data_IF_898529122453
#
_entry.id   IF_898529122453
#
_cell.length_a   1.000
_cell.length_b   1.000
_cell.length_c   1.000
_cell.angle_alpha   90.00
_cell.angle_beta   90.00
_cell.angle_gamma   90.00
#
_symmetry.space_group_name_H-M   'P 1'
#
loop_
_entity.id
_entity.type
_entity.pdbx_description
1 polymer ?
#
# COMPACT_ATOMS: atom_id res chain seq x y z
N UNK A 1 11.92 -29.16 11.64
CA UNK A 1 10.62 -28.31 11.64
C UNK A 1 10.80 -27.43 12.14
N UNK A 2 10.80 -25.99 11.73
CA UNK A 2 10.90 -24.37 12.77
C UNK A 2 9.57 -24.58 13.15
N UNK A 3 9.61 -24.31 14.24
CA UNK A 3 8.44 -23.38 14.95
C UNK A 3 7.19 -22.86 14.08
N UNK A 4 5.92 -22.76 14.32
CA UNK A 4 5.50 -21.52 14.07
C UNK A 4 5.82 -20.18 13.93
N UNK A 5 6.15 -19.79 15.12
CA UNK A 5 6.71 -18.89 15.77
C UNK A 5 7.71 -18.36 15.07
N UNK A 6 8.34 -19.24 14.78
CA UNK A 6 9.92 -18.98 13.56
C UNK A 6 9.39 -18.42 12.45
N UNK A 7 8.69 -19.12 11.82
CA UNK A 7 7.87 -19.16 10.45
C UNK A 7 7.30 -18.03 10.36
N UNK A 8 6.65 -16.96 10.93
CA UNK A 8 6.00 -15.86 11.21
C UNK A 8 7.12 -15.05 11.56
N UNK A 9 8.31 -14.71 12.14
CA UNK A 9 9.27 -14.25 12.61
C UNK A 9 9.67 -13.66 10.86
N UNK A 10 10.20 -14.72 10.36
CA UNK A 10 11.02 -15.20 9.17
C UNK A 10 9.88 -14.23 8.16
N UNK A 11 8.50 -14.36 8.09
CA UNK A 11 8.17 -13.78 7.07
C UNK A 11 7.97 -11.94 7.55
N UNK A 12 7.87 -11.30 8.91
CA UNK A 12 7.98 -10.07 9.32
C UNK A 12 9.24 -9.80 9.48
N UNK A 13 10.14 -10.63 8.69
CA UNK A 13 11.78 -10.12 8.28
C UNK A 13 11.90 -9.87 6.96
N UNK A 14 11.06 -10.39 5.98
CA UNK A 14 10.87 -10.00 4.38
C UNK A 14 11.75 -11.53 4.33
N UNK A 15 11.82 -12.75 4.61
CA UNK A 15 12.07 -13.57 4.05
C UNK A 15 11.84 -14.18 2.69
N UNK A 16 12.84 -14.01 1.62
CA UNK A 16 12.27 -14.13 0.32
C UNK A 16 11.82 -15.80 0.03
N UNK A 17 12.03 -16.75 1.02
CA UNK A 17 11.51 -18.41 0.48
C UNK A 17 9.92 -18.44 1.39
N UNK A 18 9.60 -17.54 2.26
CA UNK A 18 8.26 -17.43 3.03
C UNK A 18 7.64 -16.74 2.41
N UNK A 19 8.00 -15.85 1.79
CA UNK A 19 7.44 -14.51 1.05
C UNK A 19 6.92 -15.41 -0.27
N UNK A 20 7.62 -16.74 -0.56
CA UNK A 20 7.12 -17.05 -2.13
C UNK A 20 5.62 -17.79 -1.52
N UNK A 21 5.48 -18.23 -0.54
CA UNK A 21 3.87 -18.75 -0.31
C UNK A 21 3.57 -18.32 1.19
N UNK A 22 3.02 -17.20 1.52
CA UNK A 22 2.94 -17.09 2.91
C UNK A 22 1.77 -17.45 3.40
N UNK A 23 0.11 -17.89 2.55
CA UNK A 23 -0.58 -18.24 3.59
C UNK A 23 -0.81 -19.58 4.38
N UNK A 24 -0.47 -20.71 4.25
CA UNK A 24 0.08 -21.61 5.10
C UNK A 24 0.90 -21.31 6.45
N UNK A 25 1.54 -20.67 6.35
CA UNK A 25 1.62 -19.79 7.91
C UNK A 25 0.88 -19.46 8.13
N UNK A 26 -0.29 -18.29 7.81
CA UNK A 26 -0.57 -17.59 8.21
C UNK A 26 -2.05 -18.08 8.32
N UNK A 27 -2.72 -19.29 7.80
CA UNK A 27 -3.38 -19.88 8.23
C UNK A 27 -3.27 -20.96 9.37
N UNK A 28 -2.38 -21.32 10.10
CA UNK A 28 -1.94 -21.86 11.07
C UNK A 28 -1.45 -20.71 11.76
N UNK A 29 -1.02 -19.62 11.49
CA UNK A 29 -1.33 -18.77 12.74
C UNK A 29 -2.61 -18.71 13.56
N UNK A 30 -3.78 -17.85 12.41
CA UNK A 30 -5.31 -17.73 12.67
C UNK A 30 -5.92 -19.01 13.38
N UNK A 31 -5.36 -20.46 13.35
CA UNK A 31 -5.64 -21.24 13.49
C UNK A 31 -5.13 -21.86 14.97
N UNK A 32 -3.98 -21.38 15.35
CA UNK A 32 -3.32 -22.23 16.43
C UNK A 32 -3.13 -21.05 17.58
N UNK A 33 -2.63 -19.59 16.75
CA UNK A 33 -2.49 -19.15 18.02
C UNK A 33 -2.95 -17.33 17.37
N UNK A 34 -4.37 -17.43 17.34
CA UNK A 34 -4.98 -16.19 16.66
C UNK A 34 -4.36 -14.48 17.21
N UNK A 35 -4.09 -14.72 18.14
CA UNK A 35 -3.44 -13.80 18.89
C UNK A 35 -2.10 -13.75 19.46
N UNK A 36 -1.30 -13.66 19.02
CA UNK A 36 0.14 -13.93 19.45
C UNK A 36 1.09 -13.13 19.97
N UNK A 37 1.40 -12.86 21.14
CA UNK A 37 2.15 -11.50 22.01
C UNK A 37 3.75 -12.46 21.94
N UNK A 38 4.49 -11.38 21.61
CA UNK A 38 6.18 -11.40 21.17
C UNK A 38 6.60 -10.06 22.33
N UNK A 39 7.07 -10.02 23.40
CA UNK A 39 7.71 -9.04 24.21
C UNK A 39 6.71 -7.77 23.33
N UNK A 40 7.43 -6.45 22.66
CA UNK A 40 6.15 -5.35 22.32
C UNK A 40 5.27 -5.80 21.77
N UNK A 41 5.56 -6.90 20.75
CA UNK A 41 4.46 -6.68 19.79
C UNK A 41 3.34 -7.76 19.82
N UNK A 42 2.47 -7.35 19.09
CA UNK A 42 1.19 -8.19 19.28
C UNK A 42 0.58 -8.61 17.70
N UNK A 43 0.67 -9.92 17.31
CA UNK A 43 0.10 -10.13 16.17
C UNK A 43 -1.76 -10.61 16.29
N UNK A 44 -2.52 -10.13 15.16
CA UNK A 44 -3.91 -10.31 15.32
C UNK A 44 -4.34 -10.71 14.01
N UNK A 45 -4.36 -11.89 13.59
CA UNK A 45 -4.73 -13.04 12.33
C UNK A 45 -6.40 -13.33 11.95
N UNK A 46 -7.46 -13.24 12.70
CA UNK A 46 -8.88 -13.64 12.62
C UNK A 46 -8.93 -12.30 12.24
N UNK A 47 -9.78 -12.01 11.02
CA UNK A 47 -10.71 -11.23 10.33
C UNK A 47 -11.59 -10.53 11.46
N UNK A 48 -12.15 -11.23 12.18
CA UNK A 48 -13.35 -10.06 13.25
C UNK A 48 -12.20 -8.82 14.06
N UNK A 49 -10.85 -9.46 14.68
CA UNK A 49 -10.11 -9.02 14.98
C UNK A 49 -9.44 -7.58 14.54
N UNK A 50 -9.12 -8.09 13.04
CA UNK A 50 -8.20 -7.32 12.01
C UNK A 50 -9.16 -5.99 11.84
N UNK A 51 -10.74 -6.40 11.62
CA UNK A 51 -11.81 -5.23 11.27
C UNK A 51 -12.03 -4.58 12.58
N UNK A 52 -11.78 -4.77 13.65
CA UNK A 52 -11.87 -4.00 14.79
C UNK A 52 -10.82 -3.09 14.85
N UNK A 53 -9.54 -3.40 14.65
CA UNK A 53 -8.34 -3.05 14.88
C UNK A 53 -8.53 -1.82 13.71
N UNK A 54 -8.68 -1.91 12.77
CA UNK A 54 -9.08 -1.01 11.33
C UNK A 54 -10.27 0.28 11.25
N UNK A 55 -11.50 -0.25 12.12
CA UNK A 55 -12.83 0.46 12.28
C UNK A 55 -12.54 1.14 13.12
N UNK A 56 -11.57 1.00 14.46
CA UNK A 56 -11.86 1.81 15.61
C UNK A 56 -10.22 2.26 16.05
N UNK A 57 -9.72 2.48 15.25
CA UNK A 57 -8.43 3.54 15.32
C UNK A 57 -8.39 4.79 16.39
N UNK A 58 -9.60 5.17 16.71
CA UNK A 58 -9.61 6.02 17.90
C UNK A 58 -8.95 5.38 19.39
N UNK A 59 -9.55 4.04 19.54
CA UNK A 59 -9.83 3.74 20.49
C UNK A 59 -8.12 2.64 20.53
N UNK A 60 -7.07 1.92 19.46
CA UNK A 60 -6.14 0.91 19.31
C UNK A 60 -4.80 2.29 18.87
N UNK A 61 -5.31 3.20 18.07
CA UNK A 61 -3.91 4.32 17.59
C UNK A 61 -4.17 5.45 18.01
N UNK A 62 -2.47 6.06 18.05
CA UNK A 62 -2.37 7.60 18.08
C UNK A 62 -1.17 8.08 17.46
N UNK A 63 -1.21 8.78 16.87
CA UNK A 63 0.47 9.93 16.80
C UNK A 63 1.01 10.17 17.99
N UNK A 64 0.40 9.67 19.30
CA UNK A 64 0.80 10.34 20.12
C UNK A 64 1.28 8.45 20.76
N UNK A 65 0.69 7.87 20.76
CA UNK A 65 1.11 6.46 21.16
C UNK A 65 2.31 6.23 20.42
N UNK A 66 2.96 6.64 19.34
CA UNK A 66 4.23 6.37 18.02
C UNK A 66 5.34 7.14 19.40
N UNK A 67 4.83 7.94 20.06
CA UNK A 67 6.18 8.94 21.28
C UNK A 67 6.24 8.27 22.20
N UNK A 68 5.62 7.14 22.78
CA UNK A 68 5.46 5.99 23.82
C UNK A 68 5.92 4.17 23.30
N UNK A 69 5.89 4.84 21.70
CA UNK A 69 6.32 3.50 21.49
C UNK A 69 8.01 2.48 21.37
N UNK A 70 7.50 1.35 21.67
CA UNK A 70 9.36 0.74 22.09
C UNK A 70 9.83 0.80 20.80
N UNK A 71 9.82 1.33 19.65
CA UNK A 71 10.42 1.84 18.55
C UNK A 71 11.00 3.20 19.02
N UNK A 72 10.22 4.42 19.48
CA UNK A 72 10.63 5.48 19.93
C UNK A 72 11.43 5.78 21.09
N UNK A 73 11.42 4.80 21.99
CA UNK A 73 12.42 4.59 23.35
C UNK A 73 13.34 3.85 22.84
N UNK A 74 13.71 2.79 21.48
CA UNK A 74 15.01 2.33 21.07
C UNK A 74 16.00 3.29 20.37
N UNK A 75 15.40 4.37 19.65
CA UNK A 75 15.52 5.39 18.77
C UNK A 75 16.55 6.80 20.09
N UNK A 76 15.09 6.68 21.03
CA UNK A 76 15.76 7.61 21.98
C UNK A 76 17.16 6.83 22.72
N UNK A 77 17.45 5.90 23.27
CA UNK A 77 18.51 5.23 23.83
C UNK A 77 19.40 5.21 22.92
N UNK A 78 19.39 4.51 21.78
CA UNK A 78 20.32 3.86 20.97
C UNK A 78 21.04 4.60 19.71
N UNK A 79 20.69 5.92 19.54
CA UNK A 79 20.86 7.00 18.49
C UNK A 79 22.25 7.89 19.13
N UNK A 80 22.59 8.45 17.98
CA UNK A 80 23.78 9.38 18.53
C UNK A 80 23.38 10.76 18.37
N UNK A 81 23.48 11.73 18.79
CA UNK A 81 22.96 13.55 18.73
C UNK A 81 22.56 13.73 17.13
N UNK A 82 23.06 13.56 16.67
CA UNK A 82 22.90 13.67 15.17
C UNK A 82 21.62 12.80 14.65
N UNK A 83 21.61 11.51 14.81
CA UNK A 83 20.73 10.29 14.40
C UNK A 83 19.45 10.71 15.09
N UNK A 84 19.27 10.97 16.63
CA UNK A 84 18.46 11.28 17.23
C UNK A 84 17.45 12.57 17.08
N UNK A 85 18.14 13.75 16.44
CA UNK A 85 17.59 14.43 15.90
C UNK A 85 16.98 14.48 14.34
N UNK A 86 17.68 13.70 13.65
CA UNK A 86 16.78 13.37 12.65
C UNK A 86 15.96 12.60 12.13
N UNK A 87 15.61 11.57 13.47
CA UNK A 87 14.62 10.98 13.78
C UNK A 87 13.79 11.94 14.06
N UNK A 88 13.86 12.43 14.98
CA UNK A 88 13.25 13.77 15.66
C UNK A 88 11.80 14.35 14.38
N UNK A 89 13.04 15.29 13.93
CA UNK A 89 12.06 15.70 12.21
C UNK A 89 11.29 14.84 11.35
N UNK A 90 11.91 13.47 11.30
CA UNK A 90 11.26 12.99 10.22
C UNK A 90 10.04 12.42 11.26
N UNK A 91 10.08 12.21 12.58
CA UNK A 91 8.33 12.07 13.54
C UNK A 91 7.63 13.37 13.11
N UNK A 92 8.44 14.74 13.42
CA UNK A 92 7.35 15.75 13.17
C UNK A 92 6.63 16.05 11.79
N UNK A 93 7.07 15.27 10.48
CA UNK A 93 6.55 15.95 9.14
C UNK A 93 6.15 14.36 9.13
N UNK A 94 5.77 12.87 9.44
CA UNK A 94 5.08 11.69 9.60
C UNK A 94 3.92 12.03 10.23
N UNK A 95 4.13 12.99 11.62
CA UNK A 95 2.75 13.17 11.90
C UNK A 95 1.70 14.44 11.71
N UNK A 96 2.08 15.11 10.51
CA UNK A 96 0.97 15.70 10.01
C UNK A 96 0.94 15.25 8.53
N UNK A 97 1.21 13.64 8.93
CA UNK A 97 0.60 12.87 7.50
C UNK A 97 -0.98 12.00 7.71
N UNK A 98 -1.77 12.62 7.27
CA UNK A 98 -3.05 11.97 7.12
C UNK A 98 -2.97 10.49 7.54
N UNK A 99 -2.65 9.70 7.13
CA UNK A 99 -2.36 8.15 8.19
C UNK A 99 -1.90 8.10 9.00
N UNK A 100 -1.09 9.12 9.86
CA UNK A 100 -0.52 9.33 10.84
C UNK A 100 -1.51 9.97 12.48
N UNK A 101 -2.85 10.75 11.68
CA UNK A 101 -3.38 11.62 12.39
C UNK A 101 -4.39 10.74 13.13
N UNK A 102 -4.91 11.50 14.30
CA UNK A 102 -6.13 11.03 15.31
C UNK A 102 -7.07 12.50 15.14
N UNK A 103 -8.74 12.20 15.39
CA UNK A 103 -9.49 13.18 15.66
C UNK A 103 -8.94 14.21 16.36
N UNK A 104 -9.20 15.31 16.58
CA UNK A 104 -10.57 16.13 15.51
C UNK A 104 -9.80 16.12 14.24
N UNK A 105 -8.09 16.27 14.65
CA UNK A 105 -7.23 16.49 13.03
C UNK A 105 -7.50 15.77 11.94
N UNK A 106 -7.64 14.37 11.47
CA UNK A 106 -7.92 13.27 10.78
C UNK A 106 -9.14 13.84 10.06
N UNK A 107 -10.06 14.26 10.45
CA UNK A 107 -11.35 14.32 9.82
C UNK A 107 -11.44 15.30 9.37
N UNK A 108 -10.49 16.65 9.82
CA UNK A 108 -10.53 17.67 9.18
C UNK A 108 -9.61 18.37 7.97
N UNK A 109 -8.92 16.94 8.11
CA UNK A 109 -7.52 17.14 6.66
C UNK A 109 -8.19 16.17 5.79
N UNK A 110 -8.86 15.03 5.92
CA UNK A 110 -8.96 14.29 4.79
C UNK A 110 -10.14 14.70 4.03
N UNK A 111 -11.44 16.06 5.06
CA UNK A 111 -12.40 15.81 4.26
C UNK A 111 -11.84 17.16 2.96
N UNK A 112 -10.25 17.82 3.37
CA UNK A 112 -9.88 18.55 2.65
C UNK A 112 -9.53 17.70 1.11
N UNK A 113 -8.81 17.01 1.28
CA UNK A 113 -8.20 15.96 -0.28
C UNK A 113 -8.95 14.75 -0.57
N UNK A 114 -10.40 14.39 0.39
CA UNK A 114 -11.24 13.15 -0.29
C UNK A 114 -11.61 14.00 -1.31
N UNK A 115 -12.36 14.80 -1.72
CA UNK A 115 -13.02 15.03 -3.28
C UNK A 115 -12.53 14.88 -4.66
N UNK A 116 -10.86 15.02 -4.31
CA UNK A 116 -10.28 14.78 -6.07
C UNK A 116 -10.26 13.16 -6.17
N UNK A 117 -10.73 12.08 -4.88
CA UNK A 117 -10.29 10.79 -4.93
C UNK A 117 -12.23 10.53 -4.67
N UNK A 118 -13.30 11.03 -5.14
CA UNK A 118 -14.46 10.72 -5.82
C UNK A 118 -14.64 10.35 -6.79
N UNK A 119 -15.34 9.41 -7.08
CA UNK A 119 -15.37 8.25 -7.83
C UNK A 119 -15.69 9.39 -9.57
N UNK A 120 -16.73 10.38 -9.76
CA UNK A 120 -16.86 11.43 -10.51
C UNK A 120 -15.84 12.17 -10.80
N UNK A 121 -14.72 12.61 -9.85
CA UNK A 121 -13.44 13.19 -9.96
C UNK A 121 -12.75 12.15 -10.64
N UNK A 122 -12.25 11.39 -10.16
CA UNK A 122 -11.23 10.66 -10.94
C UNK A 122 -11.67 9.96 -12.16
N UNK A 123 -13.59 9.50 -12.83
CA UNK A 123 -13.60 9.65 -13.92
C UNK A 123 -13.77 10.63 -14.51
N UNK A 124 -13.65 11.81 -14.53
CA UNK A 124 -13.79 13.00 -15.23
C UNK A 124 -11.96 13.41 -15.86
N UNK A 125 -11.01 13.01 -14.25
CA UNK A 125 -9.44 13.97 -14.78
C UNK A 125 -8.75 12.80 -15.11
N UNK A 126 -9.04 11.60 -14.44
CA UNK A 126 -7.73 10.33 -14.57
C UNK A 126 -8.33 9.06 -15.23
N UNK A 127 -9.60 8.57 -15.97
CA UNK A 127 -10.05 7.83 -16.23
C UNK A 127 -8.94 7.36 -18.10
N UNK A 128 -9.46 8.94 -18.73
CA UNK A 128 -8.76 8.53 -20.09
C UNK A 128 -7.23 8.77 -19.77
N UNK A 129 -6.30 9.13 -18.99
CA UNK A 129 -5.18 9.01 -18.98
C UNK A 129 -4.20 7.42 -18.47
N UNK A 130 -5.60 7.35 -17.57
CA UNK A 130 -5.46 5.30 -17.18
C UNK A 130 -5.35 4.44 -18.09
N UNK A 131 -6.02 5.02 -19.11
CA UNK A 131 -6.19 4.09 -20.10
C UNK A 131 -5.68 4.14 -21.27
N UNK A 132 -4.98 5.43 -21.43
CA UNK A 132 -3.91 5.61 -22.06
C UNK A 132 -3.04 5.28 -21.92
N UNK A 133 -2.41 5.19 -20.39
CA UNK A 133 -1.12 4.37 -19.97
C UNK A 133 -0.87 3.28 -20.09
N UNK A 134 -2.32 2.99 -19.85
CA UNK A 134 -2.15 1.28 -19.89
C UNK A 134 -1.82 0.43 -21.62
N UNK A 135 -2.51 1.54 -21.97
CA UNK A 135 -2.83 0.94 -24.09
C UNK A 135 -1.21 1.07 -24.17
N UNK A 136 -0.55 2.25 -24.16
CA UNK A 136 0.69 2.33 -24.87
C UNK A 136 1.63 2.21 -23.96
N UNK A 137 1.57 1.48 -22.66
CA UNK A 137 2.61 0.57 -21.61
C UNK A 137 2.58 -0.85 -22.22
N UNK A 138 1.28 -1.49 -22.55
CA UNK A 138 1.38 -2.72 -22.72
C UNK A 138 1.66 -3.23 -24.48
N UNK A 139 1.74 -2.01 -25.65
CA UNK A 139 1.76 -2.15 -26.67
C UNK A 139 3.83 -1.70 -26.70
N UNK A 140 4.20 -1.30 -25.80
CA UNK A 140 5.56 -1.10 -25.43
C UNK A 140 6.19 -1.96 -25.42
N UNK A 141 5.59 -3.16 -24.32
CA UNK A 141 6.13 -4.30 -23.56
C UNK A 141 5.68 -5.41 -25.04
N UNK A 142 4.62 -5.28 -25.71
CA UNK A 142 4.43 -6.68 -26.38
C UNK A 142 5.49 -6.31 -27.87
N UNK A 143 5.75 -5.14 -28.12
CA UNK A 143 6.58 -5.02 -29.40
C UNK A 143 8.09 -5.41 -29.02
N UNK A 144 8.39 -5.79 -27.81
CA UNK A 144 9.68 -6.89 -27.67
C UNK A 144 9.14 -8.41 -28.27
N UNK A 145 8.19 -8.55 -28.81
CA UNK A 145 8.24 -10.00 -29.08
C UNK A 145 8.81 -11.34 -28.44
N UNK A 146 9.12 -11.10 -27.22
CA UNK A 146 9.52 -11.97 -26.79
C UNK A 146 9.29 -12.13 -25.21
N UNK A 147 9.66 -12.50 -24.56
CA UNK A 147 9.65 -12.28 -23.35
C UNK A 147 9.75 -11.09 -22.31
N UNK A 148 9.31 -10.42 -21.55
CA UNK A 148 9.09 -9.46 -21.26
C UNK A 148 8.71 -9.47 -19.22
N UNK A 149 9.44 -8.58 -18.88
CA UNK A 149 9.78 -8.39 -17.44
C UNK A 149 8.37 -7.89 -16.94
N UNK A 150 7.02 -8.16 -16.46
CA UNK A 150 5.48 -7.40 -16.44
C UNK A 150 6.10 -6.55 -14.90
N UNK A 151 6.72 -7.23 -13.89
CA UNK A 151 6.94 -6.27 -12.55
C UNK A 151 7.29 -4.94 -12.68
N UNK A 152 8.36 -4.78 -13.75
CA UNK A 152 8.61 -3.57 -14.59
C UNK A 152 7.41 -2.65 -14.73
N UNK A 153 6.51 -3.16 -15.57
CA UNK A 153 5.71 -2.70 -16.05
C UNK A 153 4.49 -2.20 -15.47
N UNK A 154 4.40 -3.03 -14.02
CA UNK A 154 3.22 -3.14 -13.08
C UNK A 154 3.96 -2.17 -12.28
N UNK A 155 5.02 -1.53 -11.92
CA UNK A 155 5.77 -1.03 -10.97
C UNK A 155 5.85 1.02 -12.14
N UNK A 156 5.90 0.85 -13.28
CA UNK A 156 6.19 2.04 -13.88
C UNK A 156 4.71 2.83 -13.92
N UNK A 157 3.87 1.73 -13.87
CA UNK A 157 2.28 2.45 -14.14
C UNK A 157 1.98 3.43 -13.05
N UNK A 158 1.48 2.20 -12.06
CA UNK A 158 1.04 3.54 -10.78
C UNK A 158 1.52 4.89 -10.73
N UNK A 159 3.30 4.86 -10.84
CA UNK A 159 3.85 6.09 -10.49
C UNK A 159 3.84 6.91 -11.53
N UNK A 160 3.37 6.64 -12.96
CA UNK A 160 2.93 7.62 -13.90
C UNK A 160 1.49 8.28 -13.57
N UNK A 161 0.63 7.02 -13.49
CA UNK A 161 -0.57 7.70 -12.85
C UNK A 161 -0.62 8.96 -11.71
N UNK A 162 0.07 8.70 -10.92
CA UNK A 162 0.31 9.65 -9.38
C UNK A 162 1.31 10.38 -9.98
N UNK A 163 2.16 10.69 -10.84
CA UNK A 163 2.78 11.78 -11.66
C UNK A 163 1.35 12.76 -12.27
N UNK A 164 0.48 11.74 -12.66
CA UNK A 164 -0.39 12.55 -14.06
C UNK A 164 -1.40 13.04 -12.59
N UNK A 165 -1.30 13.33 -11.97
CA UNK A 165 -2.48 12.84 -10.49
C UNK A 165 -2.29 14.10 -9.76
N UNK A 166 -0.49 14.22 -9.83
CA UNK A 166 -0.20 15.63 -8.41
C UNK A 166 1.00 16.14 -9.34
N UNK A 167 0.55 16.31 -11.18
CA UNK A 167 0.98 17.76 -11.88
C UNK A 167 2.66 16.75 -11.88
N UNK A 168 3.61 16.19 -11.57
CA UNK A 168 4.53 15.73 -11.56
C UNK A 168 5.31 15.40 -12.59
N UNK A 169 6.30 15.89 -13.24
CA UNK A 169 7.01 15.53 -15.03
C UNK A 169 7.31 13.93 -15.04
N UNK A 170 7.30 13.43 -15.87
CA UNK A 170 7.28 12.13 -16.17
C UNK A 170 8.84 11.67 -15.72
N UNK A 171 10.00 12.66 -16.37
CA UNK A 171 10.99 12.76 -16.45
C UNK A 171 11.75 13.18 -14.78
N UNK A 172 10.88 13.90 -13.72
CA UNK A 172 11.34 14.05 -12.59
C UNK A 172 10.52 12.58 -11.57
N UNK A 173 9.69 11.59 -12.07
CA UNK A 173 9.17 10.89 -10.79
C UNK A 173 10.37 9.78 -11.02
N UNK A 174 11.30 9.24 -10.93
CA UNK A 174 12.66 8.17 -10.85
C UNK A 174 12.86 8.76 -9.47
N UNK A 175 13.52 9.95 -9.65
CA UNK A 175 14.25 11.09 -8.74
C UNK A 175 13.62 11.05 -7.82
N UNK A 176 11.86 11.39 -7.67
CA UNK A 176 11.26 11.46 -6.66
C UNK A 176 10.75 10.03 -5.87
N UNK A 177 10.53 9.13 -6.70
CA UNK A 177 10.87 8.17 -6.16
C UNK A 177 11.52 7.79 -5.11
N UNK A 178 12.63 7.79 -5.58
CA UNK A 178 14.20 7.32 -4.92
C UNK A 178 13.66 8.57 -3.16
N UNK A 179 13.76 9.40 -2.96
CA UNK A 179 13.64 9.97 -1.88
C UNK A 179 12.37 8.79 -1.43
N UNK A 180 11.24 9.47 -2.07
CA UNK A 180 9.71 8.34 -1.19
C UNK A 180 10.50 6.36 -0.79
N UNK A 181 10.93 6.04 -1.14
CA UNK A 181 11.67 4.51 -0.89
C UNK A 181 12.38 4.95 0.16
N UNK A 182 13.49 5.93 0.58
CA UNK A 182 14.21 6.47 1.70
C UNK A 182 13.03 6.31 3.07
N UNK A 183 12.30 7.42 2.46
CA UNK A 183 11.07 7.85 3.92
C UNK A 183 10.87 6.29 4.06
N UNK A 184 10.12 5.71 3.35
CA UNK A 184 9.23 4.17 3.37
C UNK A 184 10.00 3.46 4.18
N UNK A 185 11.63 3.03 3.68
CA UNK A 185 12.47 2.12 4.24
C UNK A 185 12.44 2.21 5.85
N UNK A 186 12.83 3.60 6.29
CA UNK A 186 12.74 3.96 7.56
C UNK A 186 11.44 3.96 8.22
N UNK A 187 10.31 4.12 7.55
CA UNK A 187 8.56 4.35 8.18
C UNK A 187 8.41 2.66 8.56
N UNK A 188 9.00 1.60 7.70
CA UNK A 188 8.44 0.26 7.41
C UNK A 188 9.50 -1.33 7.98
N UNK A 189 10.74 -0.23 7.62
CA UNK A 189 12.03 -1.63 7.54
C UNK A 189 13.25 -1.35 8.32
N UNK A 190 13.45 -0.14 8.89
CA UNK A 190 14.74 0.08 9.60
C UNK A 190 14.32 0.72 10.89
N UNK A 191 14.74 0.09 11.70
CA UNK A 191 15.15 1.07 13.29
C UNK A 191 16.49 1.23 13.35
N UNK A 192 17.26 2.11 12.30
CA UNK A 192 18.56 2.30 12.03
C UNK A 192 18.75 3.87 12.29
N UNK A 193 19.78 4.05 12.93
CA UNK A 193 20.22 5.67 12.90
C UNK A 193 20.53 6.14 11.44
N UNK A 194 21.10 4.74 10.52
CA UNK A 194 21.67 5.48 9.33
C UNK A 194 20.62 6.07 8.43
N UNK A 195 19.20 4.58 8.43
CA UNK A 195 17.60 5.16 7.71
C UNK A 195 16.91 6.30 8.59
N UNK A 196 17.13 6.96 9.42
CA UNK A 196 16.56 8.03 10.10
C UNK A 196 17.67 9.21 9.07
N UNK A 197 18.70 9.33 9.50
CA UNK A 197 19.42 10.41 8.68
C UNK A 197 18.97 10.85 7.29
N UNK A 198 18.90 9.14 6.22
CA UNK A 198 18.75 8.84 5.24
C UNK A 198 17.59 9.43 5.06
N UNK A 199 16.25 9.31 5.49
CA UNK A 199 14.85 9.57 5.13
C UNK A 199 14.81 11.02 5.74
N UNK A 200 15.38 11.67 6.49
CA UNK A 200 15.52 12.72 7.00
C UNK A 200 16.24 14.09 5.73
N UNK A 201 17.39 13.47 5.11
CA UNK A 201 17.49 14.20 3.73
C UNK A 201 16.42 13.88 2.79
N UNK A 202 16.01 12.68 2.50
CA UNK A 202 14.93 12.66 2.04
C UNK A 202 13.97 13.10 1.70
N UNK A 203 13.93 13.31 2.98
CA UNK A 203 12.66 15.05 3.34
C UNK A 203 12.48 16.16 2.79
N UNK A 204 13.60 16.40 3.43
CA UNK A 204 14.14 17.87 2.40
C UNK A 204 14.31 17.97 1.35
N UNK A 205 14.78 16.84 0.60
CA UNK A 205 14.90 17.23 -0.79
C UNK A 205 13.53 17.25 -1.59
N UNK A 206 12.53 16.91 -0.75
CA UNK A 206 10.99 16.17 -1.23
C UNK A 206 10.36 16.79 -1.12
N UNK A 207 10.66 18.06 0.14
CA UNK A 207 9.78 19.67 0.60
C UNK A 207 10.69 20.34 -0.33
N UNK A 208 11.61 20.18 -0.75
CA UNK A 208 11.90 21.42 -1.99
C UNK A 208 11.77 21.13 -3.16
N UNK A 209 11.75 20.08 -3.87
CA UNK A 209 10.71 19.62 -4.76
C UNK A 209 9.53 20.17 -5.11
N UNK A 210 8.71 19.53 -3.69
CA UNK A 210 6.81 20.09 -3.93
C UNK A 210 7.08 21.52 -3.83
N UNK A 211 8.01 22.55 -3.24
CA UNK A 211 7.94 23.61 -3.55
C UNK A 211 7.71 24.17 -5.17
N UNK A 212 8.86 23.79 -5.96
CA UNK A 212 9.09 23.84 -7.33
C UNK A 212 7.59 23.52 -8.18
N UNK A 213 7.31 22.25 -7.31
CA UNK A 213 6.13 21.39 -8.41
C UNK A 213 5.13 22.72 -7.65
N UNK A 214 4.56 23.19 -6.16
CA UNK A 214 3.81 24.23 -6.32
C UNK A 214 3.99 25.66 -7.24
N UNK A 215 4.73 25.99 -7.18
CA UNK A 215 5.43 27.58 -8.47
C UNK A 215 5.14 26.87 -9.49
N UNK A 216 5.25 26.09 -10.47
CA UNK A 216 5.17 24.81 -11.34
C UNK A 216 3.53 25.49 -12.05
N UNK A 217 3.00 24.82 -10.83
CA UNK A 217 1.32 25.23 -10.95
C UNK A 217 0.68 26.53 -10.95
N UNK A 218 1.30 27.10 -9.88
CA UNK A 218 0.63 28.92 -9.89
C UNK A 218 0.63 29.09 -11.62
N UNK A 219 2.06 28.54 -11.69
CA UNK A 219 2.67 29.72 -12.79
C UNK A 219 1.88 29.24 -14.16
N UNK A 220 1.78 28.25 -14.40
CA UNK A 220 0.83 26.91 -15.58
C UNK A 220 -0.51 27.36 -15.54
N UNK A 221 -1.22 27.68 -14.59
CA UNK A 221 -2.65 27.31 -14.21
C UNK A 221 -2.99 26.47 -14.31
N UNK A 222 -2.21 24.85 -14.20
CA UNK A 222 -2.55 23.65 -14.77
C UNK A 222 -2.28 23.20 -12.90
N UNK A 223 -3.42 23.63 -12.15
CA UNK A 223 -3.38 22.73 -10.81
C UNK A 223 -4.19 21.80 -10.96
N UNK A 224 -3.63 20.39 -10.58
CA UNK A 224 -4.35 18.89 -10.20
C UNK A 224 -5.58 19.23 -9.00
N UNK A 225 -5.95 18.32 -9.09
CA UNK A 225 -7.60 18.40 -8.59
C UNK A 225 -7.17 18.32 -7.10
N UNK A 226 -5.96 17.72 -6.92
CA UNK A 226 -5.51 17.72 -5.46
C UNK A 226 -5.09 18.41 -4.98
N UNK A 227 -3.71 18.69 -5.83
CA UNK A 227 -2.47 19.70 -5.25
C UNK A 227 -3.62 21.48 -5.23
N UNK A 228 -4.47 21.65 -5.99
CA UNK A 228 -5.26 22.60 -6.16
C UNK A 228 -6.25 22.79 -4.56
N UNK A 229 -6.88 21.52 -4.24
CA UNK A 229 -7.38 21.54 -3.19
C UNK A 229 -6.63 21.66 -2.01
N UNK A 230 -5.59 21.50 -1.88
CA UNK A 230 -4.44 21.39 -0.89
C UNK A 230 -4.19 22.58 -0.82
N UNK A 231 -3.72 23.65 -1.59
CA UNK A 231 -3.36 24.98 -1.38
C UNK A 231 -4.82 25.50 -1.33
N UNK A 232 -5.26 25.60 -1.65
CA UNK A 232 -7.02 26.53 -1.52
C UNK A 232 -7.43 26.25 -0.12
N UNK A 233 -7.58 25.14 0.66
CA UNK A 233 -7.39 25.00 1.67
C UNK A 233 -6.73 25.64 2.61
N UNK A 234 -5.34 25.32 2.30
CA UNK A 234 -4.02 26.32 3.33
C UNK A 234 -4.49 27.66 3.14
N UNK A 235 -4.83 28.45 2.12
CA UNK A 235 -5.30 29.99 1.49
C UNK A 235 -6.45 30.33 2.27
N UNK A 236 -6.84 29.24 2.84
CA UNK A 236 -8.48 29.67 3.65
C UNK A 236 -8.01 29.00 5.35
N UNK A 237 -7.05 28.85 5.44
CA UNK A 237 -6.55 28.10 6.63
C UNK A 237 -7.47 27.09 7.65
N UNK A 238 -7.62 26.23 7.08
CA UNK A 238 -8.25 24.99 6.94
C UNK A 238 -7.05 23.59 7.38
N UNK A 239 -6.32 24.10 6.62
CA UNK A 239 -4.90 23.00 6.60
C UNK A 239 -3.62 23.97 6.97
N UNK A 240 -2.92 23.74 7.56
CA UNK A 240 -1.69 24.13 7.86
C UNK A 240 -0.59 24.01 6.55
N UNK A 241 0.26 24.84 6.46
CA UNK A 241 1.10 24.68 5.39
C UNK A 241 1.78 23.62 5.58
N UNK A 242 2.31 22.77 6.60
CA UNK A 242 2.64 21.51 7.51
C UNK A 242 1.91 20.46 6.78
N UNK A 243 0.66 20.75 7.35
CA UNK A 243 -0.20 19.25 6.80
C UNK A 243 -0.31 19.34 5.28
N UNK A 244 -0.38 20.54 4.29
CA UNK A 244 -0.38 20.52 2.91
C UNK A 244 0.80 19.78 2.23
N UNK A 245 2.23 19.77 2.92
CA UNK A 245 3.26 19.52 2.66
C UNK A 245 3.73 18.23 3.16
N UNK A 246 3.05 17.80 4.08
CA UNK A 246 2.53 16.44 4.60
C UNK A 246 1.96 15.46 4.05
N UNK A 247 0.91 15.94 3.38
CA UNK A 247 0.19 15.42 2.52
C UNK A 247 0.58 15.34 1.04
N UNK A 248 1.13 16.29 0.53
CA UNK A 248 1.30 15.81 -0.97
C UNK A 248 2.84 15.18 -0.90
N UNK A 249 3.65 14.97 0.12
CA UNK A 249 4.51 14.11 0.40
C UNK A 249 3.92 12.69 0.79
N UNK A 250 3.39 12.23 1.29
CA UNK A 250 2.32 11.48 1.62
C UNK A 250 2.02 10.56 0.44
N UNK A 251 1.55 11.74 -0.48
CA UNK A 251 1.18 10.68 -1.76
C UNK A 251 2.01 10.08 -2.79
N UNK A 252 2.76 11.00 -2.82
CA UNK A 252 4.07 10.98 -4.04
C UNK A 252 4.57 9.24 -3.52
N UNK A 253 4.54 8.74 -2.50
CA UNK A 253 4.74 7.29 -2.41
C UNK A 253 3.81 6.33 -1.86
N UNK A 254 2.48 7.00 -1.09
CA UNK A 254 1.05 6.18 -1.05
C UNK A 254 0.77 5.53 -2.17
N UNK A 255 0.20 4.15 -2.49
CA UNK A 255 -0.64 3.88 -3.57
C UNK A 255 0.09 3.21 -4.63
N UNK A 256 1.85 3.85 -4.74
CA UNK A 256 2.37 3.06 -5.39
C UNK A 256 2.61 1.81 -5.62
N UNK A 257 3.33 1.49 -4.54
CA UNK A 257 4.04 0.15 -4.16
C UNK A 257 2.79 -0.83 -4.09
N UNK A 258 1.65 -0.38 -3.75
CA UNK A 258 0.68 -1.33 -2.96
C UNK A 258 -0.27 -1.54 -4.31
N UNK A 259 -0.61 -0.62 -5.27
CA UNK A 259 -1.12 -1.04 -6.57
C UNK A 259 -0.02 -1.59 -7.34
N UNK A 260 0.91 -1.60 -7.72
CA UNK A 260 2.40 -2.16 -8.29
C UNK A 260 1.82 -3.67 -8.03
N UNK A 261 2.06 -4.22 -6.86
CA UNK A 261 1.98 -5.68 -6.34
C UNK A 261 0.55 -5.84 -6.75
N UNK A 262 -0.69 -5.61 -6.42
CA UNK A 262 -2.03 -5.53 -7.07
C UNK A 262 -1.67 -6.15 -8.27
N UNK A 263 -1.48 -5.16 -9.27
CA UNK A 263 -0.97 -5.67 -10.75
C UNK A 263 -0.61 -6.61 -11.15
N UNK A 264 0.76 -7.07 -10.65
CA UNK A 264 2.26 -7.85 -10.89
C UNK A 264 0.99 -9.29 -10.01
N UNK A 265 1.43 -8.99 -8.99
CA UNK A 265 1.07 -10.44 -8.34
C UNK A 265 -0.79 -11.01 -8.68
N UNK A 266 -1.55 -9.88 -8.82
CA UNK A 266 -2.84 -10.40 -9.53
C UNK A 266 -2.88 -11.01 -11.30
N UNK A 267 -1.98 -10.25 -11.82
CA UNK A 267 -1.92 -11.36 -13.04
C UNK A 267 -1.18 -12.65 -12.77
N UNK A 268 0.15 -12.26 -12.46
CA UNK A 268 0.71 -13.60 -11.95
C UNK A 268 -0.54 -14.91 -10.95
N UNK A 269 -1.55 -14.58 -10.14
CA UNK A 269 -2.55 -15.64 -9.94
C UNK A 269 -3.33 -15.78 -11.21
N UNK A 270 -3.99 -14.94 -11.83
CA UNK A 270 -4.60 -14.95 -12.96
C UNK A 270 -4.38 -16.01 -13.85
N UNK A 271 -2.49 -16.06 -14.24
CA UNK A 271 -1.96 -16.92 -15.26
C UNK A 271 -1.56 -18.29 -14.27
N UNK A 272 -1.77 -18.27 -13.17
CA UNK A 272 -1.26 -19.31 -12.48
C UNK A 272 -2.76 -20.35 -12.46
N UNK A 273 -4.06 -19.77 -12.57
CA UNK A 273 -5.47 -20.17 -12.44
C UNK A 273 -5.66 -20.23 -13.73
N UNK A 274 -5.67 -21.29 -14.95
CA UNK A 274 -5.71 -20.26 -16.56
C UNK A 274 -7.14 -20.74 -16.75
N UNK A 275 -8.02 -21.68 -15.75
CA UNK A 275 -9.74 -21.04 -15.21
C UNK A 275 -9.78 -19.78 -15.12
N UNK A 276 -9.68 -18.83 -14.38
CA UNK A 276 -9.59 -17.94 -13.52
C UNK A 276 -9.80 -16.65 -14.82
N UNK A 277 -8.31 -17.16 -15.70
CA UNK A 277 -8.04 -16.21 -16.82
C UNK A 277 -9.09 -16.24 -18.07
N UNK A 278 -9.14 -17.66 -18.30
CA UNK A 278 -10.08 -18.00 -19.38
C UNK A 278 -11.17 -17.17 -19.16
N UNK A 279 -12.37 -17.63 -17.69
CA UNK A 279 -12.96 -16.86 -17.75
C UNK A 279 -13.40 -15.52 -17.93
N UNK A 280 -12.18 -14.27 -17.07
CA UNK A 280 -11.75 -13.13 -17.45
C UNK A 280 -11.91 -13.00 -18.84
N UNK A 281 -11.24 -13.65 -19.76
CA UNK A 281 -10.96 -13.61 -21.11
C UNK A 281 -12.34 -13.47 -21.96
N UNK A 282 -13.50 -14.60 -21.57
CA UNK A 282 -14.05 -14.88 -21.82
C UNK A 282 -15.53 -13.78 -21.77
N UNK A 283 -15.15 -13.38 -20.58
CA UNK A 283 -15.90 -12.19 -20.16
C UNK A 283 -15.60 -11.25 -19.52
N UNK A 284 -15.02 -10.37 -19.75
CA UNK A 284 -14.13 -9.01 -19.72
C UNK A 284 -15.09 -8.30 -18.87
N UNK A 285 -16.09 -8.07 -19.05
CA UNK A 285 -17.32 -7.34 -17.83
C UNK A 285 -17.23 -7.68 -16.63
N UNK A 286 -16.39 -8.67 -16.04
CA UNK A 286 -16.34 -9.25 -14.39
C UNK A 286 -14.97 -8.42 -13.94
N UNK A 287 -14.43 -8.11 -14.72
CA UNK A 287 -13.03 -7.10 -14.44
C UNK A 287 -13.50 -6.32 -12.89
N UNK A 288 -14.38 -5.95 -13.16
CA UNK A 288 -14.68 -4.67 -11.90
C UNK A 288 -14.66 -5.85 -10.40
N UNK A 289 -15.54 -6.75 -10.66
CA UNK A 289 -15.63 -7.79 -9.75
C UNK A 289 -14.44 -8.84 -9.26
N UNK A 290 -13.73 -9.01 -10.60
CA UNK A 290 -12.59 -9.76 -10.19
C UNK A 290 -11.55 -8.67 -9.76
N UNK A 291 -11.37 -7.46 -9.53
CA UNK A 291 -10.66 -6.37 -9.12
C UNK A 291 -10.88 -6.66 -7.65
N UNK A 292 -11.98 -6.83 -6.99
CA UNK A 292 -12.16 -7.08 -5.49
C UNK A 292 -11.63 -8.37 -4.86
N UNK A 293 -11.90 -9.77 -6.17
CA UNK A 293 -11.21 -10.60 -5.45
C UNK A 293 -10.15 -10.97 -5.58
N UNK A 294 -9.14 -9.92 -7.04
CA UNK A 294 -7.75 -10.19 -6.40
C UNK A 294 -7.14 -9.25 -5.52
N UNK A 295 -7.79 -8.41 -4.91
CA UNK A 295 -7.72 -7.13 -3.48
C UNK A 295 -7.46 -8.13 -2.14
N UNK A 296 -8.70 -9.28 -2.20
CA UNK A 296 -9.00 -9.73 -0.89
C UNK A 296 -7.72 -10.94 -0.87
N UNK A 297 -7.62 -11.58 -2.33
CA UNK A 297 -6.61 -13.09 -2.87
C UNK A 297 -5.12 -12.74 -2.48
N UNK A 298 -4.98 -11.34 -3.11
CA UNK A 298 -3.65 -10.95 -2.91
C UNK A 298 -2.59 -10.45 -2.05
N UNK A 299 -4.28 -9.66 -1.45
CA UNK A 299 -3.75 -8.73 -0.29
C UNK A 299 -2.29 -7.86 -0.62
N UNK A 300 -2.46 -6.29 -1.45
CA UNK A 300 -1.18 -6.34 -1.65
C UNK A 300 -0.07 -5.21 -0.64
N UNK A 301 -1.24 -5.15 0.91
CA UNK A 301 -0.10 -5.56 2.13
C UNK A 301 -0.72 -5.83 3.00
N UNK A 302 -0.06 -6.87 3.40
CA UNK A 302 -0.29 -8.56 4.02
C UNK A 302 -0.43 -8.36 5.82
N UNK A 303 0.39 -7.01 6.04
CA UNK A 303 0.16 -6.69 7.34
C UNK A 303 0.16 -5.14 7.74
N UNK A 304 -0.62 -4.92 8.89
CA UNK A 304 -0.33 -2.75 9.29
C UNK A 304 -0.26 -3.23 10.43
N UNK A 305 0.50 -2.59 10.79
CA UNK A 305 1.82 -2.23 12.22
C UNK A 305 0.85 -0.54 12.91
N UNK A 306 0.45 -0.94 14.09
CA UNK A 306 -0.45 0.22 14.87
C UNK A 306 0.36 0.19 16.51
N UNK A 307 0.16 1.29 16.98
CA UNK A 307 0.40 1.17 18.36
C UNK A 307 -0.14 1.13 19.21
N UNK A 308 -0.35 0.31 20.21
CA UNK A 308 -1.56 0.51 21.70
C UNK A 308 -1.39 1.93 22.45
N UNK A 309 -2.55 2.45 22.31
CA UNK A 309 -2.93 3.86 23.45
C UNK A 309 -2.99 3.61 25.04
N UNK A 310 -3.83 2.34 24.90
CA UNK A 310 -3.92 2.03 26.53
C UNK A 310 -3.37 0.58 26.67
N UNK A 311 -3.52 0.17 28.01
CA UNK A 311 -3.34 -1.18 28.26
C UNK A 311 -4.79 -1.48 28.39
N UNK A 312 -4.70 -2.86 27.61
CA UNK A 312 -5.49 -4.01 27.71
C UNK A 312 -5.99 -5.36 27.66
N UNK A 313 -6.98 -6.09 27.35
CA UNK A 313 -6.84 -7.26 26.97
C UNK A 313 -7.69 -7.80 26.02
N UNK A 314 -7.13 -8.14 24.34
CA UNK A 314 -7.47 -8.97 23.59
C UNK A 314 -7.33 -10.84 23.56
N UNK A 315 -8.48 -11.25 23.76
CA UNK A 315 -8.92 -12.84 23.72
C UNK A 315 -7.60 -13.20 24.49
N UNK A 316 -7.35 -12.78 25.86
CA UNK A 316 -6.93 -13.14 27.31
C UNK A 316 -5.30 -12.85 26.96
N UNK A 317 -4.87 -12.49 25.48
CA UNK A 317 -3.60 -11.70 25.43
C UNK A 317 -3.59 -9.88 26.40
N UNK A 318 -2.84 -10.17 27.54
CA UNK A 318 -2.75 -8.16 27.83
C UNK A 318 -1.54 -7.75 26.71
N UNK A 319 -2.28 -6.57 26.30
CA UNK A 319 -1.75 -5.69 25.45
C UNK A 319 -1.33 -4.17 26.00
N UNK A 320 -0.24 -3.72 26.54
CA UNK A 320 0.48 -2.48 27.20
C UNK A 320 0.55 -1.02 25.85
N UNK A 321 0.30 -0.17 26.86
CA UNK A 321 0.17 1.07 26.09
C UNK A 321 1.48 1.04 25.40
N UNK A 322 1.75 1.24 24.26
CA UNK A 322 3.37 1.33 23.72
C UNK A 322 3.42 0.22 22.97
N UNK A 323 2.66 -0.88 23.05
CA UNK A 323 3.07 -2.22 22.10
C UNK A 323 2.92 -1.85 20.84
N UNK A 324 3.58 -2.49 19.73
CA UNK A 324 3.17 -2.58 18.75
C UNK A 324 2.16 -3.69 18.59
N UNK A 325 0.92 -3.39 17.52
CA UNK A 325 -0.43 -4.23 17.65
C UNK A 325 -0.26 -4.11 15.65
N UNK A 326 -0.18 -5.45 15.25
CA UNK A 326 -0.19 -6.01 13.78
C UNK A 326 -1.03 -7.03 13.56
N UNK A 327 -1.89 -6.03 12.58
CA UNK A 327 -3.14 -6.99 12.00
C UNK A 327 -2.62 -7.32 10.30
N UNK A 328 -2.71 -8.59 10.64
CA UNK A 328 -2.43 -9.64 9.42
C UNK A 328 -3.22 -9.66 8.28
N UNK A 329 -3.59 -8.41 7.54
CA UNK A 329 -4.50 -8.50 6.73
C UNK A 329 -4.60 -9.74 5.23
N UNK A 330 -3.71 -10.46 4.96
CA UNK A 330 -3.78 -11.27 4.46
C UNK A 330 -4.09 -12.56 5.00
N UNK A 331 -4.00 -13.03 6.45
CA UNK A 331 -4.80 -13.65 7.29
C UNK A 331 -6.26 -13.42 7.44
N UNK A 332 -6.85 -12.59 7.40
CA UNK A 332 -7.87 -11.57 7.59
C UNK A 332 -8.80 -12.54 6.28
N UNK A 333 -8.07 -12.03 5.12
CA UNK A 333 -8.59 -12.17 3.64
C UNK A 333 -8.57 -13.46 3.42
N UNK A 334 -8.28 -14.38 4.02
CA UNK A 334 -8.01 -15.96 3.75
C UNK A 334 -8.78 -16.47 4.89
N UNK A 335 -9.51 -15.51 5.88
CA UNK A 335 -10.09 -16.22 6.94
C UNK A 335 -11.92 -16.80 6.23
N UNK A 336 -12.00 -18.66 6.88
CA UNK A 336 -12.77 -19.39 6.28
C UNK A 336 -14.09 -18.67 7.28
N UNK A 337 -13.65 -17.92 8.29
CA UNK A 337 -14.84 -17.94 8.44
C UNK A 337 -15.46 -16.75 8.56
N UNK A 338 -15.22 -16.37 7.08
CA UNK A 338 -16.01 -15.19 6.44
C UNK A 338 -15.98 -15.45 4.71
N UNK A 339 -14.99 -16.05 4.58
CA UNK A 339 -14.88 -16.26 3.25
C UNK A 339 -14.96 -17.69 2.43
N UNK A 340 -16.02 -18.60 2.26
CA UNK A 340 -15.88 -19.96 1.83
C UNK A 340 -14.84 -20.25 0.63
N UNK A 341 -13.98 -21.52 1.49
CA UNK A 341 -13.03 -21.87 -0.08
C UNK A 341 -12.36 -20.54 0.01
N UNK A 342 -11.41 -20.20 1.32
CA UNK A 342 -10.98 -18.84 1.46
C UNK A 342 -10.06 -18.48 0.60
N UNK A 343 -8.66 -20.34 0.83
CA UNK A 343 -7.97 -20.17 -0.59
C UNK A 343 -7.70 -20.54 -2.03
N UNK A 344 -9.01 -20.53 -2.02
CA UNK A 344 -9.22 -20.30 -4.14
C UNK A 344 -9.52 -18.88 -4.35
N UNK A 345 -9.19 -18.90 -5.87
CA UNK A 345 -9.42 -17.53 -6.31
C UNK A 345 -10.27 -17.85 -7.44
N UNK A 346 -11.44 -17.27 -6.85
CA UNK A 346 -12.68 -17.39 -7.54
C UNK A 346 -12.80 -15.86 -8.26
N UNK A 347 -12.99 -15.09 -8.95
CA UNK A 347 -13.20 -14.20 -9.64
C UNK A 347 -14.87 -13.88 -10.02
N UNK A 348 -15.56 -14.99 -9.30
CA UNK A 348 -16.81 -15.04 -9.56
C UNK A 348 -17.37 -15.23 -8.41
N UNK A 349 -16.82 -14.90 -7.08
CA UNK A 349 -17.36 -15.08 -6.10
C UNK A 349 -18.04 -13.65 -5.63
N UNK A 350 -18.95 -13.65 -5.03
CA UNK A 350 -19.85 -12.58 -4.14
C UNK A 350 -19.96 -11.69 -3.38
N UNK A 351 -18.99 -11.93 -2.06
CA UNK A 351 -18.55 -12.06 -1.04
C UNK A 351 -17.21 -11.36 -0.73
N UNK A 352 -16.34 -11.12 -2.34
CA UNK A 352 -15.30 -10.13 -2.05
C UNK A 352 -14.87 -9.03 -1.48
N UNK A 353 -15.86 -8.43 -1.69
CA UNK A 353 -15.63 -6.75 -1.04
C UNK A 353 -15.91 -6.73 0.66
N UNK A 354 -16.32 -7.94 1.41
CA UNK A 354 -15.73 -8.06 2.89
C UNK A 354 -14.24 -8.14 3.33
N UNK A 355 -13.50 -7.63 2.10
CA UNK A 355 -12.13 -8.29 2.35
C UNK A 355 -11.18 -6.54 3.13
N UNK A 356 -10.39 -6.69 3.84
CA UNK A 356 -9.76 -5.41 4.50
C UNK A 356 -8.29 -5.09 4.09
N UNK A 357 -8.34 -5.21 2.47
CA UNK A 357 -6.90 -4.74 1.78
C UNK A 357 -6.54 -3.26 1.85
N UNK A 358 -7.29 -2.63 1.78
CA UNK A 358 -8.01 -1.48 1.97
C UNK A 358 -8.34 -0.50 2.85
N UNK A 359 -8.24 -0.85 4.27
CA UNK A 359 -8.28 -0.44 5.34
C UNK A 359 -9.60 -0.65 5.70
N UNK A 360 -9.96 -0.14 6.60
CA UNK A 360 -11.61 0.09 7.14
C UNK A 360 -11.42 1.40 8.02
N UNK A 361 -13.30 1.70 8.26
CA UNK A 361 -13.41 2.76 9.38
C UNK A 361 -12.44 4.19 9.06
N UNK A 362 -12.37 5.44 9.68
CA UNK A 362 -11.81 6.35 9.55
C UNK A 362 -10.27 6.78 8.76
N UNK A 363 -9.59 5.95 8.40
CA UNK A 363 -8.85 5.49 7.36
C UNK A 363 -8.50 4.46 6.13
N UNK A 364 -9.67 4.32 6.27
CA UNK A 364 -10.14 3.69 4.59
C UNK A 364 -9.32 4.62 3.68
N UNK A 365 -9.18 3.24 2.71
CA UNK A 365 -7.54 3.86 1.53
C UNK A 365 -8.18 4.87 0.63
N UNK A 366 -7.77 6.26 0.76
CA UNK A 366 -8.20 7.47 0.09
C UNK A 366 -8.21 7.19 -1.54
N UNK A 367 -7.22 6.27 -1.87
CA UNK A 367 -6.66 6.22 -3.35
C UNK A 367 -7.28 5.18 -3.68
N UNK A 368 -8.17 4.17 -3.05
CA UNK A 368 -9.11 2.80 -3.38
C UNK A 368 -9.56 3.29 -4.75
N UNK A 369 -10.41 4.30 -5.10
CA UNK A 369 -11.10 4.40 -6.21
C UNK A 369 -9.95 4.29 -7.54
N UNK A 370 -8.86 5.22 -7.49
CA UNK A 370 -7.36 4.80 -8.76
C UNK A 370 -7.06 3.66 -8.57
N UNK A 371 -6.80 2.78 -7.40
CA UNK A 371 -6.26 1.60 -7.51
C UNK A 371 -7.25 0.61 -8.13
N UNK A 372 -8.63 0.34 -7.70
CA UNK A 372 -9.13 0.00 -8.66
C UNK A 372 -9.56 0.31 -10.62
N UNK A 373 -9.45 1.67 -10.72
CA UNK A 373 -9.64 1.96 -11.90
C UNK A 373 -8.39 1.52 -12.87
N UNK A 374 -7.10 2.16 -12.05
CA UNK A 374 -5.81 1.39 -12.43
C UNK A 374 -5.89 -0.07 -13.35
N UNK A 375 -6.81 -1.08 -11.99
CA UNK A 375 -6.44 -2.49 -12.08
C UNK A 375 -7.81 -3.00 -13.21
N UNK A 376 -8.86 -2.23 -13.25
CA UNK A 376 -9.63 -2.42 -13.91
C UNK A 376 -9.34 -2.11 -15.54
N UNK A 377 -8.99 -1.32 -15.75
CA UNK A 377 -8.22 -0.55 -16.97
C UNK A 377 -7.07 -1.79 -17.60
N UNK A 378 -6.01 -2.71 -16.42
CA UNK A 378 -5.09 -2.91 -17.07
C UNK A 378 -5.43 -4.70 -17.39
N UNK A 379 -6.37 -5.32 -16.22
CA UNK A 379 -6.68 -6.45 -16.80
C UNK A 379 -7.77 -6.43 -17.64
N UNK A 380 -8.65 -5.61 -17.98
CA UNK A 380 -9.91 -5.53 -18.84
C UNK A 380 -8.96 -5.23 -20.75
N UNK A 381 -7.84 -4.52 -20.27
CA UNK A 381 -7.53 -4.66 -21.82
C UNK A 381 -6.48 -5.73 -21.83
N UNK A 382 -5.55 -6.67 -20.50
CA UNK A 382 -4.48 -7.92 -21.03
C UNK A 382 -6.13 -8.79 -21.72
N UNK A 383 -7.65 -9.46 -20.87
CA UNK A 383 -8.16 -9.87 -21.64
C UNK A 383 -8.81 -9.86 -23.25
N UNK A 384 -8.88 -8.42 -23.40
CA UNK A 384 -9.46 -8.56 -24.67
C UNK A 384 -8.38 -8.31 -25.78
N UNK A 385 -7.06 -8.08 -25.38
CA UNK A 385 -5.96 -7.73 -26.50
C UNK A 385 -4.87 -8.47 -26.65
N UNK A 386 -4.54 -9.18 -24.91
CA UNK A 386 -3.32 -10.51 -24.67
C UNK A 386 -4.10 -11.56 -24.15
N UNK A 387 -5.10 -12.23 -24.74
CA UNK A 387 -6.02 -13.32 -24.28
C UNK A 387 -4.86 -14.84 -23.67
N UNK A 388 -3.90 -14.96 -24.45
CA UNK A 388 -2.64 -15.95 -25.11
C UNK A 388 -1.81 -15.38 -23.28
N UNK A 389 -2.01 -14.52 -22.85
CA UNK A 389 -0.84 -13.66 -21.58
C UNK A 389 -0.22 -15.38 -21.13
N UNK A 390 1.01 -15.56 -20.87
CA UNK A 390 1.42 -16.59 -20.20
C UNK A 390 2.40 -15.91 -19.18
N UNK A 391 2.94 -16.81 -17.75
CA UNK A 391 3.95 -16.87 -17.77
C UNK A 391 5.11 -17.28 -18.05
N UNK A 392 6.46 -16.98 -18.43
CA UNK A 392 7.71 -17.19 -19.18
C UNK A 392 9.39 -17.47 -17.73
N UNK A 393 9.79 -18.10 -18.31
CA UNK A 393 11.21 -18.43 -17.57
C UNK A 393 10.40 -19.16 -16.24
N UNK A 394 11.85 -18.94 -15.04
CA UNK A 394 11.84 -20.53 -14.00
C UNK A 394 10.74 -19.34 -12.59
N UNK A 395 11.49 -19.99 -11.70
CA UNK A 395 10.72 -19.53 -10.36
C UNK A 395 11.12 -18.65 -10.08
N UNK A 396 10.22 -17.79 -9.48
CA UNK A 396 10.04 -16.65 -9.15
C UNK A 396 10.80 -16.21 -7.79
N UNK A 397 11.59 -14.87 -7.54
CA UNK A 397 12.04 -14.76 -6.53
C UNK A 397 11.09 -13.83 -5.94
N UNK A 398 11.85 -13.57 -4.51
CA UNK A 398 10.91 -12.59 -3.88
C UNK A 398 11.34 -11.64 -2.86
N UNK A 399 10.59 -10.61 -2.64
CA UNK A 399 11.33 -9.81 -1.32
C UNK A 399 10.45 -8.99 -1.06
N UNK A 400 10.85 -7.81 -0.09
CA UNK A 400 9.59 -6.87 0.55
C UNK A 400 9.44 -7.46 1.84
N UNK A 401 8.69 -6.84 2.25
CA UNK A 401 8.45 -7.30 3.89
C UNK A 401 7.00 -7.18 3.95
N UNK A 402 5.98 -6.44 4.58
CA UNK A 402 4.21 -6.33 4.26
C UNK A 402 3.91 -6.18 3.15
N UNK A 403 4.47 -5.34 1.91
CA UNK A 403 4.44 -5.35 0.60
C UNK A 403 5.04 -6.68 -0.31
N UNK A 404 4.69 -7.71 -0.16
CA UNK A 404 5.57 -8.94 -0.50
C UNK A 404 5.85 -8.79 -2.31
N UNK A 405 6.64 -8.78 -2.73
CA UNK A 405 6.61 -8.29 -4.43
C UNK A 405 7.64 -9.91 -5.14
N UNK A 406 6.91 -10.08 -6.25
CA UNK A 406 8.55 -10.28 -6.75
C UNK A 406 9.56 -9.62 -7.20
N UNK A 407 10.44 -10.49 -7.22
CA UNK A 407 11.51 -9.45 -7.88
C UNK A 407 11.69 -9.13 -9.50
N UNK A 408 11.36 -9.76 -10.07
CA UNK A 408 10.85 -10.08 -12.10
C UNK A 408 9.75 -11.46 -11.86
N UNK A 409 9.24 -10.70 -12.89
CA UNK A 409 8.00 -11.64 -13.33
C UNK A 409 8.16 -11.15 -15.15
N UNK A 410 8.34 -12.55 -15.45
CA UNK A 410 8.83 -12.74 -16.69
C UNK A 410 7.22 -13.39 -17.65
N UNK A 411 6.97 -12.53 -18.66
CA UNK A 411 5.95 -12.74 -19.37
C UNK A 411 5.99 -12.64 -20.85
N UNK A 412 5.20 -14.08 -21.48
CA UNK A 412 4.70 -14.09 -22.92
C UNK A 412 3.26 -13.07 -23.35
N UNK A 413 3.44 -12.14 -23.90
CA UNK A 413 1.93 -11.55 -23.98
C UNK A 413 1.43 -11.64 -25.38
N UNK A 414 0.44 -12.71 -26.09
CA UNK A 414 0.02 -12.98 -27.09
C UNK A 414 -1.07 -12.35 -27.24
N UNK A 415 -1.64 -11.81 -28.83
CA UNK A 415 -3.37 -11.20 -28.80
C UNK A 415 -3.90 -12.44 -29.38
#
# INVERSE_FOLDING_TARGET
MNSLQDDVRALLAGDGGRLADPYPTWNRLREEIPVWKQDDMVILSRHERVQELLGDNNILYSRQGTKTSARYERAKRDFGPHGSAAFGRVLDHEFHQLVRMDPPDHPRVRRTVQPPFSARSLAREMQAKVDERVARNLAALAKGGGEADFKKFAYSLPLQVLGDLLGIPIDDLDMVHSWAQKIAENKFNADSERAAIEADEAYRKLMAYIDVLVARQRDTGAETGLVAALLDSERKGVVSHEEAMAMMALMIFAGHETTSNLLAIGLLELLRHPGQWDLLVAEPERVPAAVEELLRFVTPAHFLPYVAKESREIDGVPVEAGDTVIGVLAAANRDPDVFERADELDIARTDSRAHVSLGLGPHFCLGAGLARMEATALFGTLAREYPGARLAGAELRWGGRSLRTPLAMPVRLTG
#
